data_IF_105531758620
#
_entry.id   IF_105531758620
#
_cell.length_a   1.000
_cell.length_b   1.000
_cell.length_c   1.000
_cell.angle_alpha   90.00
_cell.angle_beta   90.00
_cell.angle_gamma   90.00
#
_symmetry.space_group_name_H-M   'P 1'
#
loop_
_entity.id
_entity.type
_entity.pdbx_description
1 polymer ?
#
# COMPACT_ATOMS: atom_id res chain seq x y z
N UNK A 1 8.02 31.18 -18.61
CA UNK A 1 8.44 29.89 -19.50
C UNK A 1 9.39 29.53 -18.39
N UNK A 2 9.39 28.47 -18.64
CA UNK A 2 10.04 27.23 -17.52
C UNK A 2 10.50 26.01 -18.83
N UNK A 3 11.29 25.36 -18.24
CA UNK A 3 12.56 23.84 -18.74
C UNK A 3 11.88 23.05 -18.34
N UNK A 4 11.24 21.68 -19.18
CA UNK A 4 11.21 20.34 -18.83
C UNK A 4 12.55 19.27 -18.21
N UNK A 5 12.48 19.41 -17.07
CA UNK A 5 14.01 18.91 -16.39
C UNK A 5 13.79 17.54 -17.19
N UNK A 6 13.14 17.06 -17.80
CA UNK A 6 13.30 15.34 -18.36
C UNK A 6 13.92 15.34 -19.94
N UNK A 7 12.97 16.39 -20.60
CA UNK A 7 13.73 16.74 -21.94
C UNK A 7 14.12 17.98 -22.24
N UNK A 8 14.24 18.80 -21.65
CA UNK A 8 15.06 19.76 -21.44
C UNK A 8 14.05 20.42 -22.48
N UNK A 9 12.53 20.90 -23.20
CA UNK A 9 12.24 21.32 -24.13
C UNK A 9 11.45 22.19 -22.98
N UNK A 10 11.66 23.36 -23.49
CA UNK A 10 10.91 24.97 -23.35
C UNK A 10 9.22 24.83 -23.62
N UNK A 11 8.83 24.73 -22.43
CA UNK A 11 7.50 25.38 -21.41
C UNK A 11 6.51 26.37 -21.77
N UNK A 12 5.74 26.54 -22.29
CA UNK A 12 4.81 27.91 -22.21
C UNK A 12 3.72 28.16 -20.83
N UNK A 13 4.35 28.17 -19.76
CA UNK A 13 3.28 28.15 -18.62
C UNK A 13 3.40 29.69 -17.90
N UNK A 14 2.08 30.05 -17.38
CA UNK A 14 1.55 31.41 -16.96
C UNK A 14 1.95 31.49 -15.60
N UNK A 15 2.95 32.35 -15.13
CA UNK A 15 2.84 32.73 -13.97
C UNK A 15 1.91 33.30 -12.61
N UNK A 16 0.78 34.02 -13.51
CA UNK A 16 -0.37 34.71 -12.88
C UNK A 16 -1.24 33.72 -12.54
N UNK A 17 -1.32 32.43 -13.56
CA UNK A 17 -2.35 31.37 -13.09
C UNK A 17 -1.50 30.19 -12.11
N UNK A 18 -0.35 29.91 -12.41
CA UNK A 18 0.10 28.39 -11.56
C UNK A 18 0.82 29.26 -10.77
N UNK A 19 0.45 28.60 -9.50
CA UNK A 19 1.27 28.48 -7.99
C UNK A 19 1.97 27.49 -7.78
N UNK A 20 2.98 27.62 -6.88
CA UNK A 20 3.64 26.02 -6.02
C UNK A 20 2.83 24.67 -5.94
N UNK A 21 3.20 23.63 -6.47
CA UNK A 21 2.22 22.88 -6.13
C UNK A 21 1.22 22.38 -6.90
N UNK A 22 1.23 22.92 -7.81
CA UNK A 22 0.12 23.17 -9.35
C UNK A 22 0.76 22.18 -10.05
N UNK A 23 0.28 20.49 -10.49
CA UNK A 23 0.95 19.49 -11.67
C UNK A 23 0.18 20.08 -12.91
N UNK A 24 1.09 19.50 -13.86
CA UNK A 24 1.46 20.20 -14.92
C UNK A 24 2.06 18.64 -16.47
N UNK A 25 1.51 18.48 -17.54
CA UNK A 25 2.08 17.46 -18.32
C UNK A 25 2.44 18.24 -19.39
N UNK A 26 4.26 17.71 -19.60
CA UNK A 26 4.96 18.60 -20.04
C UNK A 26 4.01 17.95 -21.45
N UNK A 27 4.24 19.07 -22.70
CA UNK A 27 3.33 18.70 -24.02
C UNK A 27 4.51 18.22 -24.89
N UNK A 28 5.74 18.10 -24.64
CA UNK A 28 6.81 17.43 -25.72
C UNK A 28 7.32 15.69 -25.42
N UNK A 29 7.32 15.49 -23.94
CA UNK A 29 7.66 14.36 -23.55
C UNK A 29 6.42 13.28 -22.92
N UNK A 30 5.45 13.93 -22.75
CA UNK A 30 4.55 13.80 -21.85
C UNK A 30 4.56 13.26 -20.47
N UNK A 31 5.28 14.02 -19.31
CA UNK A 31 5.95 13.61 -18.30
C UNK A 31 4.79 14.65 -17.60
N UNK A 32 4.59 14.09 -16.44
CA UNK A 32 3.88 14.88 -15.37
C UNK A 32 4.64 15.69 -14.34
N UNK A 33 4.90 16.92 -14.33
CA UNK A 33 5.57 17.58 -13.80
C UNK A 33 4.89 18.53 -12.57
N UNK A 34 5.19 19.06 -11.57
CA UNK A 34 4.51 19.77 -10.45
C UNK A 34 5.33 21.27 -10.55
N UNK A 35 4.68 22.21 -10.81
CA UNK A 35 5.54 23.40 -9.80
C UNK A 35 5.91 23.76 -8.09
N UNK A 36 7.64 23.76 -8.64
CA UNK A 36 8.47 23.68 -7.46
C UNK A 36 8.56 25.12 -6.99
N UNK A 37 8.69 26.09 -8.05
CA UNK A 37 8.84 27.42 -7.70
C UNK A 37 8.11 28.38 -8.98
N UNK A 38 7.98 29.69 -8.34
CA UNK A 38 7.20 30.58 -9.81
C UNK A 38 7.98 31.92 -9.50
N UNK A 39 9.23 32.25 -9.09
CA UNK A 39 9.97 33.29 -9.51
C UNK A 39 11.20 33.14 -9.44
N UNK A 40 12.06 32.59 -10.30
CA UNK A 40 11.77 31.97 -11.34
C UNK A 40 11.00 30.53 -11.51
N UNK A 41 9.33 30.36 -12.78
CA UNK A 41 8.85 29.22 -12.40
C UNK A 41 10.30 28.20 -12.71
N UNK A 42 9.96 27.08 -11.47
CA UNK A 42 10.70 25.90 -11.51
C UNK A 42 9.94 24.85 -11.18
N UNK A 43 10.33 23.88 -12.24
CA UNK A 43 9.50 22.77 -12.27
C UNK A 43 10.09 21.41 -11.81
N UNK A 44 9.58 20.29 -11.16
CA UNK A 44 9.81 19.19 -10.49
C UNK A 44 9.01 17.93 -11.18
N UNK A 45 9.85 16.57 -11.21
CA UNK A 45 8.38 15.71 -11.01
C UNK A 45 7.40 15.29 -10.09
N UNK A 46 6.24 15.34 -10.78
CA UNK A 46 5.00 15.05 -9.99
C UNK A 46 5.12 13.58 -9.20
N UNK A 47 5.25 13.55 -8.06
CA UNK A 47 5.54 11.88 -7.36
C UNK A 47 4.14 11.40 -8.09
N UNK A 48 4.19 10.51 -8.55
CA UNK A 48 3.20 9.66 -9.30
C UNK A 48 3.01 8.49 -8.17
N UNK A 49 2.27 8.86 -6.84
CA UNK A 49 1.65 7.93 -5.69
C UNK A 49 1.01 6.53 -6.80
N UNK A 50 2.26 6.05 -6.80
CA UNK A 50 2.22 4.59 -7.53
C UNK A 50 1.51 3.51 -6.36
N UNK A 51 0.20 4.12 -5.89
CA UNK A 51 -0.74 3.68 -5.70
C UNK A 51 -0.88 2.03 -6.29
N UNK A 52 0.17 1.19 -6.90
CA UNK A 52 -0.33 -0.05 -6.99
C UNK A 52 0.10 -0.86 -5.84
N UNK A 53 -1.11 -0.96 -4.75
CA UNK A 53 -1.22 -2.31 -3.70
C UNK A 53 -2.13 -2.92 -4.27
N UNK A 54 -1.90 -3.81 -4.92
CA UNK A 54 -2.66 -5.62 -5.37
C UNK A 54 -3.95 -5.41 -4.98
N UNK A 55 -4.34 -6.32 -6.44
CA UNK A 55 -4.84 -7.18 -6.56
C UNK A 55 -5.25 -8.24 -5.53
N UNK A 56 -6.54 -7.70 -4.91
CA UNK A 56 -6.85 -8.84 -3.61
C UNK A 56 -7.66 -10.15 -4.02
N UNK A 57 -6.96 -10.95 -4.54
CA UNK A 57 -7.59 -12.32 -4.81
C UNK A 57 -7.21 -13.40 -3.84
N UNK A 58 -7.97 -12.98 -2.53
CA UNK A 58 -8.17 -14.01 -1.98
C UNK A 58 -9.39 -14.92 -1.93
N UNK A 59 -9.28 -16.08 -2.69
CA UNK A 59 -10.02 -17.28 -3.43
C UNK A 59 -10.28 -17.74 -1.71
N UNK A 60 -11.59 -18.37 -1.78
CA UNK A 60 -12.52 -19.22 -0.23
C UNK A 60 -11.52 -20.39 -0.01
N UNK A 61 -11.46 -20.45 1.21
CA UNK A 61 -10.51 -22.17 1.99
C UNK A 61 -12.00 -22.26 2.89
N UNK A 62 -12.85 -22.91 2.34
CA UNK A 62 -13.77 -23.88 3.23
C UNK A 62 -13.35 -24.51 4.50
N UNK A 63 -13.20 -24.26 5.37
CA UNK A 63 -12.69 -25.15 6.32
C UNK A 63 -13.99 -25.85 7.09
N UNK A 64 -13.65 -27.32 7.02
CA UNK A 64 -14.38 -28.58 6.98
C UNK A 64 -13.87 -28.94 8.38
N UNK A 65 -14.37 -28.89 9.73
CA UNK A 65 -14.49 -29.00 10.82
C UNK A 65 -14.96 -30.29 11.05
N UNK A 66 -14.03 -31.63 10.84
CA UNK A 66 -14.35 -32.94 11.32
C UNK A 66 -13.41 -33.03 13.01
N UNK A 67 -14.50 -32.25 13.84
CA UNK A 67 -14.10 -32.83 15.14
C UNK A 67 -14.76 -34.19 15.70
N UNK A 68 -13.84 -34.50 16.10
CA UNK A 68 -14.53 -35.43 17.85
C UNK A 68 -13.36 -37.12 17.82
N UNK A 69 -12.41 -37.45 17.62
CA UNK A 69 -11.35 -38.07 18.32
C UNK A 69 -10.96 -38.57 19.87
N UNK A 70 -12.42 -38.97 20.49
CA UNK A 70 -11.88 -39.48 21.85
C UNK A 70 -10.57 -40.37 22.36
N UNK A 71 -10.86 -39.61 23.57
CA UNK A 71 -9.75 -40.26 24.19
C UNK A 71 -9.85 -40.54 25.98
N UNK A 72 -9.83 -41.72 25.67
CA UNK A 72 -9.88 -42.84 26.81
C UNK A 72 -9.02 -43.23 27.56
N UNK A 73 -9.01 -42.32 28.65
CA UNK A 73 -7.75 -42.70 29.92
C UNK A 73 -8.60 -42.40 31.10
N UNK A 74 -9.22 -43.66 31.69
CA UNK A 74 -8.90 -43.63 33.37
C UNK A 74 -8.63 -44.71 33.61
N UNK A 75 -7.43 -44.37 34.52
CA UNK A 75 -6.74 -45.84 35.09
C UNK A 75 -7.25 -46.10 36.41
N UNK A 76 -8.16 -46.89 36.71
CA UNK A 76 -8.85 -47.28 37.82
C UNK A 76 -7.73 -48.28 38.48
N UNK A 77 -7.27 -47.09 39.74
CA UNK A 77 -6.22 -47.45 40.69
C UNK A 77 -6.52 -48.19 41.34
N UNK A 78 -5.70 -49.12 42.22
CA UNK A 78 -5.52 -50.10 42.81
C UNK A 78 -5.63 -50.21 44.29
N UNK A 79 -5.84 -51.34 45.34
CA UNK A 79 -5.98 -51.27 46.15
C UNK A 79 -6.16 -50.39 47.22
N UNK A 80 -7.32 -51.42 47.90
CA UNK A 80 -7.97 -51.91 49.43
C UNK A 80 -6.71 -51.02 50.45
N UNK A 81 -7.67 -50.53 51.66
CA UNK A 81 -7.28 -50.92 53.06
C UNK A 81 -7.75 -49.84 54.06
N UNK A 82 -8.82 -50.54 54.67
CA UNK A 82 -9.51 -50.29 55.74
C UNK A 82 -8.49 -49.36 56.85
N UNK A 83 -8.84 -48.44 57.61
CA UNK A 83 -9.10 -48.46 59.39
C UNK A 83 -10.38 -47.57 59.75
N UNK A 84 -11.02 -47.81 60.86
CA UNK A 84 -12.12 -48.05 61.66
C UNK A 84 -11.43 -46.49 63.08
N UNK A 85 -12.06 -45.38 63.40
CA UNK A 85 -12.45 -45.22 64.77
C UNK A 85 -13.80 -44.09 64.31
#
# INVERSE_FOLDING_TARGET
>A
MAICPACDAEVEVDELSTDVGDELSCPDCGENLVVNGTDPIELDFADEDDEDEDEDDDAGDEVDEDEDGDLDEDEEEQEDGDVDE
#
